data_IF_265392122282
#
_entry.id   IF_265392122282
#
_cell.length_a   1.000
_cell.length_b   1.000
_cell.length_c   1.000
_cell.angle_alpha   90.00
_cell.angle_beta   90.00
_cell.angle_gamma   90.00
#
_symmetry.space_group_name_H-M   'P 1'
#
loop_
_entity.id
_entity.type
_entity.pdbx_description
1 polymer ?
#
# COMPACT_ATOMS: atom_id res chain seq x y z
N UNK A 1 5.49 18.31 -4.82
CA UNK A 1 5.95 19.48 -5.44
C UNK A 1 6.85 19.02 -7.07
N UNK A 2 6.78 20.29 -7.91
CA UNK A 2 6.95 20.29 -9.39
C UNK A 2 8.21 21.29 -9.60
N UNK A 3 9.46 20.48 -9.98
CA UNK A 3 10.82 21.23 -10.38
C UNK A 3 11.40 21.07 -11.75
N UNK A 4 11.01 22.37 -12.19
CA UNK A 4 11.48 22.53 -13.74
C UNK A 4 13.04 22.38 -14.05
N UNK A 5 13.47 21.26 -14.46
CA UNK A 5 14.15 21.53 -15.50
C UNK A 5 14.69 21.95 -16.49
N UNK A 6 15.95 22.90 -16.68
CA UNK A 6 16.45 23.45 -18.02
C UNK A 6 16.87 22.03 -18.49
N UNK A 7 16.26 22.25 -20.66
CA UNK A 7 16.60 21.64 -21.31
C UNK A 7 17.57 21.96 -22.15
N UNK A 8 18.55 21.09 -22.71
CA UNK A 8 19.13 21.42 -23.85
C UNK A 8 18.26 20.97 -24.44
N UNK A 9 18.73 21.05 -26.20
CA UNK A 9 17.96 20.87 -27.63
C UNK A 9 18.57 19.75 -27.74
N UNK A 10 17.65 19.00 -28.42
CA UNK A 10 17.76 17.41 -28.90
C UNK A 10 18.67 17.00 -29.82
N UNK A 11 19.26 15.81 -30.30
CA UNK A 11 20.00 15.54 -31.15
C UNK A 11 19.66 13.85 -31.47
N UNK A 12 19.91 13.71 -33.09
CA UNK A 12 19.32 12.70 -33.50
C UNK A 12 19.64 11.31 -33.05
N UNK A 13 21.13 11.21 -32.77
CA UNK A 13 21.67 10.29 -32.42
C UNK A 13 21.60 9.28 -30.70
N UNK A 14 20.14 9.76 -30.14
CA UNK A 14 19.97 9.07 -28.70
C UNK A 14 18.06 8.99 -28.59
N UNK A 15 18.18 7.88 -27.97
CA UNK A 15 17.16 7.74 -27.34
C UNK A 15 16.53 9.05 -26.61
N UNK A 16 15.68 10.00 -26.72
CA UNK A 16 15.30 11.26 -25.92
C UNK A 16 14.06 11.39 -24.99
N UNK A 17 14.05 10.52 -23.97
CA UNK A 17 13.10 10.74 -22.86
C UNK A 17 13.10 12.11 -22.16
N UNK A 18 12.34 13.10 -22.72
CA UNK A 18 12.65 14.54 -22.12
C UNK A 18 11.89 14.35 -20.73
N UNK A 19 12.23 14.32 -19.23
CA UNK A 19 12.06 14.41 -18.21
C UNK A 19 11.76 15.66 -18.02
N UNK A 20 10.12 16.36 -18.22
CA UNK A 20 10.07 17.78 -18.43
C UNK A 20 9.76 18.23 -16.56
N UNK A 21 9.15 17.32 -15.86
CA UNK A 21 8.84 17.71 -14.27
C UNK A 21 9.00 16.77 -13.41
N UNK A 22 9.55 16.87 -12.54
CA UNK A 22 10.33 16.18 -11.14
C UNK A 22 9.18 15.88 -10.30
N UNK A 23 8.24 14.79 -10.00
CA UNK A 23 7.41 14.89 -9.17
C UNK A 23 7.72 14.12 -7.94
N UNK A 24 7.93 15.16 -6.42
CA UNK A 24 7.99 14.41 -5.53
C UNK A 24 6.13 14.66 -4.65
N UNK A 25 6.49 13.38 -4.00
CA UNK A 25 5.39 13.01 -3.07
C UNK A 25 5.90 14.14 -1.87
N UNK A 26 4.47 14.20 -1.33
CA UNK A 26 4.58 15.40 -0.32
C UNK A 26 3.63 14.90 0.80
N UNK A 27 2.60 13.82 0.27
CA UNK A 27 1.54 13.35 1.72
C UNK A 27 1.02 12.00 0.89
N UNK A 28 0.48 11.36 1.45
CA UNK A 28 0.12 10.02 1.78
C UNK A 28 -1.25 9.76 2.74
N UNK A 29 -2.15 9.12 2.23
CA UNK A 29 -2.92 8.60 3.05
C UNK A 29 -3.61 7.20 2.85
N UNK A 30 -3.37 6.23 3.99
CA UNK A 30 -3.91 4.66 3.97
C UNK A 30 -4.81 4.17 4.77
N UNK A 31 -5.61 3.04 4.48
CA UNK A 31 -6.74 2.78 5.21
C UNK A 31 -6.10 1.16 5.98
N UNK A 32 -5.82 0.80 7.11
CA UNK A 32 -5.71 -0.99 7.25
C UNK A 32 -6.98 -1.54 7.50
N UNK A 33 -7.71 -2.25 7.38
CA UNK A 33 -8.57 -3.08 7.08
C UNK A 33 -8.00 -4.66 7.54
N UNK A 34 -8.96 -5.24 8.37
CA UNK A 34 -9.16 -6.19 9.08
C UNK A 34 -10.21 -6.91 8.88
N UNK A 35 -10.06 -8.20 8.47
CA UNK A 35 -11.64 -8.89 7.71
C UNK A 35 -12.56 -9.20 9.41
N UNK A 36 -11.77 -9.50 10.08
CA UNK A 36 -12.80 -9.84 11.45
C UNK A 36 -12.74 -9.35 12.28
N UNK A 37 -12.37 -7.69 12.11
CA UNK A 37 -13.12 -6.52 12.72
C UNK A 37 -13.41 -5.09 11.96
N UNK A 38 -14.26 -4.68 13.07
CA UNK A 38 -14.50 -3.15 12.52
C UNK A 38 -13.55 -2.17 12.34
N UNK A 39 -12.58 -2.17 13.27
CA UNK A 39 -11.45 -1.62 13.16
C UNK A 39 -10.82 -0.72 12.20
N UNK A 40 -10.53 0.41 11.42
CA UNK A 40 -10.19 1.03 11.12
C UNK A 40 -9.06 1.78 10.99
N UNK A 41 -7.91 1.99 10.58
CA UNK A 41 -6.71 2.92 11.06
C UNK A 41 -6.65 3.79 9.72
N UNK A 42 -6.98 4.79 10.27
CA UNK A 42 -6.56 5.62 8.78
C UNK A 42 -5.17 6.48 9.12
N UNK A 43 -4.37 6.11 8.50
CA UNK A 43 -3.25 6.81 8.24
C UNK A 43 -3.10 7.59 7.24
N UNK A 44 -2.23 9.39 7.61
CA UNK A 44 -2.22 10.37 6.97
C UNK A 44 -0.72 10.66 7.25
N UNK A 45 -0.22 11.57 5.97
CA UNK A 45 1.02 11.89 6.19
C UNK A 45 1.53 13.08 5.54
N UNK A 46 1.75 14.47 5.87
CA UNK A 46 2.21 15.62 5.16
C UNK A 46 3.12 15.98 5.40
N UNK A 47 4.49 16.16 4.47
CA UNK A 47 6.10 16.72 5.14
C UNK A 47 6.94 16.06 3.94
N UNK A 48 8.21 16.18 3.88
CA UNK A 48 9.30 15.73 3.37
C UNK A 48 9.37 14.49 3.49
N UNK A 49 10.29 13.86 2.59
CA UNK A 49 10.45 12.46 2.22
C UNK A 49 9.43 11.42 2.38
N UNK A 50 8.48 11.93 1.86
CA UNK A 50 6.44 11.52 2.10
C UNK A 50 6.73 9.48 1.76
N UNK A 51 7.20 9.34 0.49
CA UNK A 51 7.74 8.24 0.03
C UNK A 51 8.36 7.52 0.94
N UNK A 52 9.85 7.95 1.79
CA UNK A 52 10.33 6.70 2.64
C UNK A 52 9.20 6.67 3.89
N UNK A 53 8.48 7.69 4.81
CA UNK A 53 7.76 7.46 5.75
C UNK A 53 6.85 6.96 5.26
N UNK A 54 6.00 6.76 3.90
CA UNK A 54 4.99 5.65 3.29
C UNK A 54 5.80 4.35 3.87
N UNK A 55 6.50 3.72 3.08
CA UNK A 55 7.31 2.62 3.16
C UNK A 55 7.55 1.71 4.34
N UNK A 56 8.24 2.98 5.58
CA UNK A 56 8.79 2.77 6.67
C UNK A 56 7.35 2.49 7.54
N UNK A 57 6.76 3.16 7.87
CA UNK A 57 4.78 2.97 8.23
C UNK A 57 4.17 1.89 7.62
N UNK A 58 4.42 1.31 6.49
CA UNK A 58 3.52 0.30 6.22
C UNK A 58 4.63 -0.97 6.53
N UNK A 59 5.88 -0.73 6.48
CA UNK A 59 6.94 -2.00 7.28
C UNK A 59 6.32 -2.20 8.41
N UNK A 60 6.38 -1.45 9.06
CA UNK A 60 5.71 -1.16 10.72
C UNK A 60 4.23 -2.03 10.90
N UNK A 61 3.53 -1.54 9.82
CA UNK A 61 1.79 -1.79 10.07
C UNK A 61 2.04 -3.47 9.63
N UNK A 62 3.15 -3.84 8.64
CA UNK A 62 3.12 -4.88 8.02
C UNK A 62 4.07 -5.90 9.04
N UNK A 63 4.43 -5.65 10.10
CA UNK A 63 5.22 -6.58 11.18
C UNK A 63 4.28 -6.28 12.30
N UNK A 64 3.79 -5.64 12.58
CA UNK A 64 2.20 -5.35 13.83
C UNK A 64 1.68 -6.66 13.21
N UNK A 65 0.93 -6.26 11.77
CA UNK A 65 0.08 -7.66 11.44
C UNK A 65 0.50 -8.51 11.56
N UNK A 66 1.54 -8.91 10.89
CA UNK A 66 2.10 -10.13 11.02
C UNK A 66 2.66 -10.99 12.22
N UNK A 67 3.18 -10.02 13.41
CA UNK A 67 2.95 -10.86 14.71
C UNK A 67 2.12 -10.69 15.46
N UNK A 68 1.16 -10.32 15.46
CA UNK A 68 -0.53 -10.31 16.16
C UNK A 68 -1.43 -10.87 15.68
N UNK A 69 -1.49 -11.43 13.97
CA UNK A 69 -2.78 -11.81 13.16
C UNK A 69 -1.94 -12.89 12.59
N UNK A 70 -0.80 -12.94 11.88
CA UNK A 70 -0.66 -14.16 11.12
C UNK A 70 0.15 -15.52 11.95
N UNK A 71 0.80 -14.95 13.11
CA UNK A 71 1.55 -15.86 13.86
C UNK A 71 0.83 -16.28 15.01
N UNK A 72 -0.08 -15.91 15.01
CA UNK A 72 -1.50 -16.13 16.74
C UNK A 72 -2.14 -17.61 16.06
N UNK A 73 -2.25 -17.93 15.26
CA UNK A 73 -2.71 -19.61 14.66
C UNK A 73 -1.74 -21.44 15.63
N UNK A 74 -1.44 -20.38 17.51
CA UNK A 74 -1.72 -21.94 18.01
C UNK A 74 -2.46 -21.51 18.90
N UNK A 75 -4.16 -22.91 18.82
CA UNK A 75 -4.78 -22.61 20.41
C UNK A 75 -4.08 -22.83 21.17
N UNK A 76 -4.04 -22.34 22.61
CA UNK A 76 -3.26 -23.08 23.99
C UNK A 76 -3.46 -24.59 23.49
N UNK A 77 -3.11 -25.50 23.58
CA UNK A 77 -3.30 -26.74 23.47
C UNK A 77 -2.47 -27.41 24.30
N UNK A 78 -2.51 -27.99 25.46
CA UNK A 78 -1.42 -28.78 26.41
C UNK A 78 -0.68 -29.63 25.35
N UNK A 79 0.88 -30.02 25.96
CA UNK A 79 1.72 -30.79 24.78
C UNK A 79 1.00 -32.27 24.67
N UNK A 80 -0.17 -32.79 25.43
CA UNK A 80 -0.92 -33.71 25.59
C UNK A 80 -2.15 -34.14 24.28
N UNK A 81 -2.46 -32.88 24.33
CA UNK A 81 -3.59 -32.08 23.28
C UNK A 81 -2.95 -31.87 21.81
N UNK A 82 -1.51 -31.41 21.95
CA UNK A 82 -0.58 -31.46 20.81
C UNK A 82 -0.50 -32.80 20.16
N UNK A 83 -0.07 -33.59 20.76
CA UNK A 83 0.38 -35.02 20.73
C UNK A 83 -1.20 -35.61 20.32
N UNK A 84 -1.74 -35.38 20.60
CA UNK A 84 -3.42 -35.86 20.09
C UNK A 84 -3.78 -35.84 18.99
N UNK A 85 -3.69 -33.81 18.26
CA UNK A 85 -4.23 -33.71 17.42
C UNK A 85 -3.13 -33.75 15.86
N UNK A 86 -1.92 -34.30 16.53
CA UNK A 86 -0.68 -34.71 15.60
C UNK A 86 -0.95 -35.87 15.07
N UNK A 87 -1.74 -36.75 16.00
CA UNK A 87 -1.97 -37.70 15.60
C UNK A 87 -3.11 -38.58 14.93
N UNK A 88 -4.41 -37.36 15.17
CA UNK A 88 -5.53 -37.21 14.55
C UNK A 88 -5.52 -37.37 12.70
N UNK A 89 -5.68 -38.25 12.22
CA UNK A 89 -5.74 -37.72 10.57
C UNK A 89 -7.09 -37.86 10.09
N UNK A 90 -8.57 -37.44 11.03
CA UNK A 90 -9.76 -37.02 10.41
C UNK A 90 -10.60 -35.84 11.00
N UNK A 91 -10.92 -35.44 9.91
CA UNK A 91 -11.66 -33.59 9.80
C UNK A 91 -12.58 -34.07 11.33
N UNK A 92 -12.67 -33.67 12.84
CA UNK A 92 -14.26 -34.01 13.58
C UNK A 92 -15.21 -33.23 13.20
N UNK A 93 -15.25 -32.60 12.18
CA UNK A 93 -16.55 -31.87 11.94
C UNK A 93 -17.31 -33.38 10.48
N UNK A 94 -16.82 -33.52 9.49
CA UNK A 94 -16.93 -34.13 8.25
C UNK A 94 -16.86 -35.66 8.07
N UNK A 95 -15.70 -36.15 9.34
CA UNK A 95 -15.02 -37.13 9.44
C UNK A 95 -14.12 -37.59 7.90
N UNK A 96 -13.84 -37.20 7.33
CA UNK A 96 -12.75 -37.08 5.84
C UNK A 96 -11.58 -37.09 6.34
N UNK A 97 -10.73 -37.67 5.88
CA UNK A 97 -8.88 -37.23 5.57
C UNK A 97 -8.52 -35.69 5.83
N UNK A 98 -7.93 -35.57 6.74
CA UNK A 98 -7.63 -34.54 6.35
C UNK A 98 -6.43 -34.37 5.24
N UNK A 99 -5.64 -35.52 5.03
CA UNK A 99 -5.33 -35.52 3.64
C UNK A 99 -5.35 -35.23 2.79
N UNK A 100 -7.11 -35.46 2.44
CA UNK A 100 -7.69 -34.96 1.19
C UNK A 100 -8.35 -33.39 1.48
N UNK A 101 -8.20 -32.46 2.09
CA UNK A 101 -8.00 -31.54 2.44
C UNK A 101 -6.76 -30.35 1.90
N UNK A 102 -6.79 -29.71 0.75
CA UNK A 102 -5.25 -28.82 0.70
C UNK A 102 -4.93 -28.26 1.85
N UNK A 103 -4.28 -28.30 2.34
CA UNK A 103 -3.74 -27.44 3.60
C UNK A 103 -4.36 -25.70 3.60
N UNK A 104 -5.29 -25.06 4.21
CA UNK A 104 -5.16 -24.19 4.11
C UNK A 104 -4.66 -23.26 4.53
N UNK A 105 -3.86 -23.06 3.44
CA UNK A 105 -2.44 -22.16 3.34
C UNK A 105 -2.93 -20.73 3.07
N UNK A 106 -3.39 -20.02 4.96
CA UNK A 106 -3.36 -19.06 5.05
C UNK A 106 -2.49 -18.06 4.48
N UNK A 107 -2.27 -17.63 3.54
CA UNK A 107 -1.61 -16.61 2.45
C UNK A 107 -0.91 -15.98 3.90
N UNK A 108 0.34 -15.50 3.81
CA UNK A 108 1.05 -14.94 4.53
C UNK A 108 1.64 -13.62 3.84
N UNK A 109 0.80 -13.13 2.97
CA UNK A 109 0.73 -11.99 2.86
C UNK A 109 -0.06 -11.11 3.05
N UNK A 110 0.42 -9.98 2.95
CA UNK A 110 -0.83 -8.55 3.30
C UNK A 110 -0.87 -8.16 2.25
N UNK A 111 -1.88 -7.78 1.64
CA UNK A 111 -2.29 -7.16 0.35
C UNK A 111 -2.45 -5.84 0.39
N UNK A 112 -1.85 -4.68 -0.54
CA UNK A 112 -1.95 -3.49 -0.66
C UNK A 112 -2.64 -3.16 -1.76
N UNK A 113 -3.56 -1.99 -1.90
CA UNK A 113 -4.27 -1.80 -3.10
C UNK A 113 -4.45 -0.70 -3.16
N UNK A 114 -3.62 -0.15 -4.67
CA UNK A 114 -3.35 0.92 -5.31
C UNK A 114 -4.48 1.26 -6.44
N UNK A 115 -4.76 2.34 -7.08
CA UNK A 115 -5.87 2.11 -8.12
C UNK A 115 -4.93 3.28 -9.04
N UNK A 116 -4.78 2.25 -10.25
CA UNK A 116 -4.25 3.02 -11.17
C UNK A 116 -2.64 3.04 -11.31
N UNK A 117 -2.11 1.93 -10.32
CA UNK A 117 -0.50 1.79 -10.14
C UNK A 117 0.25 1.59 -11.04
N UNK A 118 -0.24 1.12 -12.18
CA UNK A 118 0.87 0.36 -13.32
C UNK A 118 0.86 1.85 -13.76
N UNK A 119 -0.32 2.44 -14.33
CA UNK A 119 0.08 4.02 -14.80
C UNK A 119 0.18 5.34 -14.79
N UNK A 120 0.27 5.15 -13.10
CA UNK A 120 1.01 6.48 -12.34
C UNK A 120 2.54 6.31 -11.96
N UNK A 121 2.40 7.17 -11.11
CA UNK A 121 3.62 7.38 -9.57
C UNK A 121 4.45 6.16 -9.31
N UNK A 122 3.79 5.25 -9.20
CA UNK A 122 4.94 3.70 -8.65
C UNK A 122 6.34 4.16 -8.89
N UNK A 123 6.73 5.21 -9.92
CA UNK A 123 8.11 5.21 -9.66
C UNK A 123 8.70 6.38 -8.62
N UNK A 124 7.73 6.57 -7.88
CA UNK A 124 8.08 7.65 -7.16
C UNK A 124 8.16 6.90 -5.63
N UNK A 125 7.74 5.64 -5.45
CA UNK A 125 7.86 4.70 -4.19
C UNK A 125 8.50 3.39 -4.47
N UNK A 126 8.73 3.12 -5.54
CA UNK A 126 9.54 1.56 -5.53
C UNK A 126 10.81 2.02 -5.29
N UNK A 127 11.23 3.00 -5.74
CA UNK A 127 12.97 3.26 -5.24
C UNK A 127 13.28 3.01 -3.79
N UNK A 128 12.11 3.28 -3.01
CA UNK A 128 12.36 3.49 -1.14
C UNK A 128 12.11 1.73 -1.13
N UNK A 129 11.34 1.39 -2.03
CA UNK A 129 11.01 -0.24 -1.66
C UNK A 129 12.57 -1.29 -2.15
N UNK A 130 13.79 -0.56 -2.86
CA UNK A 130 14.48 -1.16 -3.07
C UNK A 130 16.02 -0.89 -2.50
N UNK A 131 15.47 -0.14 -1.55
CA UNK A 131 16.52 0.67 -0.09
C UNK A 131 17.48 -0.67 0.38
N UNK A 132 16.93 -1.78 1.11
CA UNK A 132 16.78 -2.90 1.38
C UNK A 132 17.40 -3.76 0.92
N UNK A 133 18.44 -4.60 1.56
CA UNK A 133 18.86 -5.49 1.23
C UNK A 133 17.53 -7.11 0.51
N UNK A 134 16.17 -7.00 0.83
CA UNK A 134 15.40 -7.65 1.03
C UNK A 134 15.01 -7.65 -0.70
N UNK A 135 14.29 -9.37 -0.94
CA UNK A 135 14.25 -9.60 -2.51
C UNK A 135 12.88 -9.15 -2.57
N UNK A 136 12.80 -8.00 -3.56
CA UNK A 136 11.66 -7.31 -4.35
C UNK A 136 11.10 -8.30 -5.31
N UNK A 137 9.89 -9.23 -5.17
CA UNK A 137 9.34 -9.99 -6.44
C UNK A 137 8.70 -8.81 -7.26
N UNK A 138 9.19 -8.75 -8.82
CA UNK A 138 8.15 -7.74 -9.16
C UNK A 138 7.34 -8.93 -10.58
N UNK A 139 6.02 -8.82 -10.75
CA UNK A 139 5.57 -8.97 -12.09
C UNK A 139 5.26 -8.02 -12.87
N UNK A 140 6.43 -7.86 -13.63
CA UNK A 140 6.36 -6.54 -14.84
C UNK A 140 5.69 -7.09 -15.98
N UNK A 141 5.06 -5.77 -16.85
CA UNK A 141 4.77 -6.06 -17.96
C UNK A 141 5.94 -5.30 -18.95
N UNK A 142 6.05 -4.06 -17.91
CA UNK A 142 7.55 -3.20 -18.82
C UNK A 142 7.78 -2.81 -17.44
N UNK A 143 9.35 -1.70 -18.06
CA UNK A 143 10.20 -1.16 -16.87
C UNK A 143 9.33 -0.48 -16.12
N UNK A 144 7.99 0.36 -16.84
CA UNK A 144 7.29 1.46 -16.45
C UNK A 144 6.05 0.48 -15.83
N UNK A 145 5.66 -0.56 -16.11
CA UNK A 145 4.42 -0.92 -15.89
C UNK A 145 3.99 -2.33 -15.49
N UNK A 146 3.96 -2.36 -13.92
CA UNK A 146 3.80 -3.65 -12.81
C UNK A 146 2.42 -3.63 -12.61
N UNK A 147 2.49 -5.12 -12.61
CA UNK A 147 0.83 -5.88 -12.99
C UNK A 147 0.77 -6.03 -10.94
N UNK A 148 2.02 -6.75 -10.27
CA UNK A 148 2.18 -6.12 -8.90
C UNK A 148 3.24 -6.30 -8.34
N UNK A 149 3.97 -5.76 -7.55
CA UNK A 149 5.31 -6.19 -6.84
C UNK A 149 5.30 -6.51 -5.38
N UNK A 150 6.11 -7.06 -4.99
CA UNK A 150 5.87 -7.82 -3.47
C UNK A 150 7.02 -7.69 -2.76
N UNK A 151 7.31 -7.49 -1.52
CA UNK A 151 8.28 -7.46 -0.73
C UNK A 151 8.09 -8.31 0.50
N UNK A 152 9.09 -8.84 0.67
CA UNK A 152 9.23 -9.95 1.89
C UNK A 152 10.27 -9.38 2.93
N UNK A 153 9.85 -9.12 3.89
CA UNK A 153 10.21 -8.63 5.01
C UNK A 153 10.45 -9.85 6.26
N UNK A 154 11.92 -9.82 6.51
CA UNK A 154 12.18 -11.19 7.57
C UNK A 154 11.83 -9.97 9.24
N UNK A 155 11.48 -11.03 10.15
CA UNK A 155 11.43 -10.71 11.54
C UNK A 155 11.48 -11.76 12.36
N UNK A 156 12.25 -11.20 13.48
CA UNK A 156 12.10 -12.40 14.86
C UNK A 156 10.67 -12.96 14.85
N UNK A 157 11.00 -14.04 14.96
CA UNK A 157 9.42 -15.23 15.52
C UNK A 157 9.71 -14.35 16.97
N UNK A 158 8.71 -14.11 17.63
CA UNK A 158 8.11 -13.79 19.72
C UNK A 158 7.35 -14.97 19.81
N UNK A 159 7.87 -15.05 21.11
CA UNK A 159 6.84 -16.40 21.46
C UNK A 159 5.80 -15.53 22.35
N UNK A 160 4.31 -16.05 22.03
CA UNK A 160 3.20 -14.94 21.79
C UNK A 160 2.80 -14.82 23.57
N UNK A 161 3.56 -15.93 24.27
CA UNK A 161 3.22 -15.71 26.26
C UNK A 161 4.60 -15.13 26.94
N UNK A 162 5.69 -15.88 26.13
CA UNK A 162 7.11 -15.52 26.94
C UNK A 162 7.24 -13.58 26.36
N UNK A 163 6.81 -13.22 25.24
CA UNK A 163 7.58 -12.33 24.28
C UNK A 163 8.97 -12.06 24.39
N UNK A 164 9.51 -13.37 24.53
CA UNK A 164 10.97 -13.70 23.88
C UNK A 164 10.92 -14.38 22.59
N UNK A 165 12.26 -14.08 21.93
CA UNK A 165 12.46 -14.54 20.97
C UNK A 165 12.72 -16.11 20.98
N UNK A 166 11.90 -16.91 19.88
CA UNK A 166 12.03 -18.33 20.01
C UNK A 166 13.29 -18.41 19.27
N UNK A 167 14.20 -19.43 19.92
CA UNK A 167 15.31 -20.09 19.49
C UNK A 167 15.01 -21.43 18.86
N UNK A 168 16.07 -21.60 17.91
CA UNK A 168 16.54 -22.74 17.39
C UNK A 168 17.39 -23.61 18.40
N UNK A 169 17.93 -25.18 17.67
CA UNK A 169 18.63 -25.88 18.58
C UNK A 169 19.90 -25.90 18.83
N UNK A 170 20.58 -24.27 18.18
CA UNK A 170 22.24 -23.77 18.56
C UNK A 170 21.38 -22.81 19.39
N UNK A 171 20.68 -22.24 20.35
CA UNK A 171 20.42 -21.10 20.61
C UNK A 171 20.32 -19.54 19.97
N UNK A 172 20.41 -19.99 18.79
CA UNK A 172 20.00 -18.39 17.68
C UNK A 172 18.25 -18.36 17.61
N UNK A 173 17.90 -16.59 17.27
CA UNK A 173 16.94 -16.59 17.23
C UNK A 173 16.20 -17.11 15.34
N UNK A 174 14.71 -17.54 15.79
CA UNK A 174 14.50 -17.82 14.71
C UNK A 174 13.85 -16.74 13.87
N UNK A 175 14.03 -16.31 12.52
CA UNK A 175 13.50 -16.01 11.41
C UNK A 175 12.18 -16.60 10.88
N UNK A 176 11.21 -15.26 10.80
CA UNK A 176 9.69 -15.65 10.07
C UNK A 176 9.45 -14.32 8.62
N UNK A 177 9.33 -15.00 7.73
CA UNK A 177 9.02 -13.98 6.52
C UNK A 177 7.50 -13.80 6.64
N UNK A 178 7.00 -12.49 6.00
CA UNK A 178 5.81 -11.72 5.78
C UNK A 178 6.29 -11.15 4.37
N UNK A 179 4.81 -11.65 3.41
CA UNK A 179 5.40 -10.90 2.22
C UNK A 179 4.07 -9.45 2.06
N UNK A 180 4.37 -8.90 1.82
CA UNK A 180 4.10 -7.25 1.48
C UNK A 180 3.62 -7.30 0.09
N UNK A 181 2.43 -7.13 -0.55
CA UNK A 181 2.08 -8.00 -2.02
C UNK A 181 1.15 -6.40 -2.87
N UNK A 182 2.02 -5.48 -3.45
CA UNK A 182 1.04 -4.41 -3.97
C UNK A 182 0.20 -4.83 -5.47
N UNK A 183 -1.14 -4.61 -5.29
CA UNK A 183 -1.71 -4.55 -6.36
C UNK A 183 -2.80 -3.32 -7.31
N UNK A 184 -2.32 -3.19 -8.02
CA UNK A 184 -3.24 -2.16 -9.10
C UNK A 184 -4.73 -2.84 -9.15
N UNK A 185 -5.27 -1.86 -8.40
CA UNK A 185 -6.86 -2.49 -8.50
C UNK A 185 -7.82 -1.94 -9.76
N UNK A 186 -7.19 -1.26 -10.50
CA UNK A 186 -7.22 -0.99 -11.97
C UNK A 186 -7.19 -1.87 -12.75
N UNK A 187 -6.60 -2.94 -12.65
CA UNK A 187 -6.40 -4.26 -13.44
C UNK A 187 -8.14 -4.95 -13.38
N UNK A 188 -8.23 -4.90 -12.13
CA UNK A 188 -9.89 -5.27 -12.36
C UNK A 188 -11.18 -4.46 -11.99
N UNK A 189 -10.52 -3.19 -12.07
CA UNK A 189 -11.60 -1.81 -11.82
C UNK A 189 -11.27 -1.37 -12.91
N UNK A 190 -11.57 -1.35 -14.15
CA UNK A 190 -11.03 -0.87 -15.35
C UNK A 190 -11.79 0.63 -15.79
N UNK A 191 -11.62 1.32 -14.58
CA UNK A 191 -13.02 2.93 -14.76
C UNK A 191 -11.91 3.33 -13.60
N UNK A 192 -12.19 4.55 -14.40
CA UNK A 192 -11.20 5.63 -13.08
C UNK A 192 -12.12 5.88 -11.54
N UNK A 193 -11.48 6.56 -10.92
CA UNK A 193 -11.82 6.87 -9.12
C UNK A 193 -12.70 7.50 -9.12
N UNK A 194 -12.32 8.40 -10.31
CA UNK A 194 -14.01 9.62 -10.41
C UNK A 194 -15.21 9.08 -10.65
N UNK A 195 -15.28 7.81 -12.45
CA UNK A 195 -16.15 7.17 -12.68
C UNK A 195 -17.29 6.23 -11.47
N UNK A 196 -15.92 5.46 -10.81
CA UNK A 196 -15.89 4.32 -9.52
C UNK A 196 -16.80 5.44 -8.14
N UNK A 197 -16.31 6.06 -7.92
CA UNK A 197 -17.45 7.04 -6.98
C UNK A 197 -18.40 7.38 -7.05
N UNK A 198 -18.22 8.27 -8.11
CA UNK A 198 -20.00 8.40 -8.48
C UNK A 198 -21.47 7.36 -8.72
N UNK A 199 -20.25 6.55 -9.23
CA UNK A 199 -21.65 4.70 -9.35
C UNK A 199 -21.89 4.65 -7.58
N UNK A 200 -21.46 4.75 -6.63
CA UNK A 200 -21.56 4.28 -5.77
C UNK A 200 -22.59 5.32 -5.02
N UNK A 201 -23.50 4.88 -4.34
CA UNK A 201 -24.35 5.42 -3.48
C UNK A 201 -23.89 6.22 -2.22
N UNK A 202 -24.05 7.04 -1.46
CA UNK A 202 -23.21 7.64 -0.49
C UNK A 202 -23.33 6.75 0.84
N UNK A 203 -24.01 5.95 0.74
CA UNK A 203 -24.44 4.44 2.29
C UNK A 203 -23.16 3.18 2.18
N UNK A 204 -23.15 3.52 0.87
CA UNK A 204 -21.65 2.33 0.44
C UNK A 204 -19.84 2.94 0.98
N UNK A 205 -20.24 3.97 1.00
CA UNK A 205 -18.70 4.55 1.35
C UNK A 205 -18.65 4.92 2.64
N UNK A 206 -18.83 3.30 3.13
CA UNK A 206 -18.65 3.06 4.73
C UNK A 206 -17.54 3.16 5.56
N UNK A 207 -16.25 3.45 4.67
CA UNK A 207 -15.01 3.53 5.50
C UNK A 207 -15.14 5.02 5.33
N UNK A 208 -15.43 5.77 4.42
CA UNK A 208 -15.04 7.34 4.10
C UNK A 208 -15.59 8.27 5.26
N UNK A 209 -17.36 7.25 5.22
CA UNK A 209 -18.10 8.26 6.08
C UNK A 209 -18.08 8.36 7.33
N UNK A 210 -16.90 7.44 7.98
CA UNK A 210 -16.43 6.86 9.18
C UNK A 210 -15.38 8.30 9.27
N UNK A 211 -14.80 8.66 8.49
CA UNK A 211 -13.79 9.75 8.76
C UNK A 211 -13.73 11.40 8.45
N UNK A 212 -14.77 11.17 7.43
CA UNK A 212 -15.44 12.66 6.61
C UNK A 212 -17.17 12.49 6.47
N UNK A 213 -17.66 12.45 7.31
CA UNK A 213 -19.11 11.96 7.62
C UNK A 213 -20.01 13.65 6.50
N UNK A 214 -19.39 14.89 6.60
CA UNK A 214 -19.73 16.05 6.40
C UNK A 214 -19.16 16.46 5.24
N UNK A 215 -18.29 15.93 5.06
CA UNK A 215 -17.29 16.15 3.54
C UNK A 215 -17.33 14.95 2.66
N UNK A 216 -18.25 14.15 2.53
CA UNK A 216 -18.18 12.72 1.57
C UNK A 216 -18.45 13.51 0.33
N UNK A 217 -18.75 14.46 -0.31
CA UNK A 217 -19.16 15.08 -1.70
C UNK A 217 -18.17 15.57 -1.67
N UNK A 218 -17.26 16.24 -1.14
CA UNK A 218 -15.76 16.85 -1.07
C UNK A 218 -14.73 15.35 -1.70
N UNK A 219 -14.78 15.17 -0.61
CA UNK A 219 -14.08 13.30 -0.65
C UNK A 219 -14.00 12.26 -2.23
N UNK A 220 -15.32 12.31 -2.39
CA UNK A 220 -15.54 11.83 -3.72
C UNK A 220 -15.03 12.41 -4.86
N UNK A 221 -15.23 13.66 -4.98
CA UNK A 221 -14.88 14.42 -5.89
C UNK A 221 -13.32 14.22 -6.51
N UNK A 222 -13.16 14.44 -7.65
CA UNK A 222 -11.91 14.72 -8.13
C UNK A 222 -11.67 16.09 -8.23
N UNK A 223 -11.04 16.56 -7.55
CA UNK A 223 -10.32 17.95 -7.24
C UNK A 223 -9.37 18.63 -8.30
N UNK A 224 -9.31 19.74 -8.96
CA UNK A 224 -8.31 19.83 -9.97
C UNK A 224 -7.09 19.98 -8.59
N UNK A 225 -5.97 20.18 -8.99
CA UNK A 225 -4.88 20.06 -8.34
C UNK A 225 -3.51 20.91 -8.86
N UNK A 226 -3.34 22.34 -8.80
CA UNK A 226 -2.56 23.19 -9.46
C UNK A 226 -1.00 22.87 -9.04
N UNK A 227 -0.70 22.19 -9.94
CA UNK A 227 1.14 21.74 -9.91
C UNK A 227 1.75 22.56 -9.76
N UNK A 228 1.30 23.57 -11.19
CA UNK A 228 2.06 24.76 -11.10
C UNK A 228 2.43 25.69 -10.03
N UNK A 229 1.01 25.87 -9.37
CA UNK A 229 1.06 26.69 -8.04
C UNK A 229 1.80 25.79 -6.97
N UNK A 230 1.51 24.85 -7.21
CA UNK A 230 2.24 24.06 -5.65
C UNK A 230 3.71 23.90 -5.67
N UNK A 231 4.60 24.58 -5.92
CA UNK A 231 5.74 24.52 -6.22
C UNK A 231 7.01 24.68 -4.87
N UNK A 232 6.31 24.75 -3.64
CA UNK A 232 7.04 25.13 -2.35
C UNK A 232 6.27 24.38 -1.35
N UNK A 233 6.28 23.58 -0.39
CA UNK A 233 6.33 23.40 0.92
C UNK A 233 5.09 24.25 1.57
N UNK A 234 5.51 25.60 1.82
CA UNK A 234 4.62 26.94 2.43
C UNK A 234 3.58 27.03 1.57
N UNK A 235 2.94 26.30 0.42
CA UNK A 235 2.15 26.69 0.25
C UNK A 235 0.61 25.53 0.62
N UNK A 236 1.03 24.71 1.47
CA UNK A 236 0.30 23.94 2.16
C UNK A 236 -0.30 24.44 3.35
N UNK A 237 0.32 25.76 3.95
CA UNK A 237 -0.39 26.58 4.84
C UNK A 237 -0.88 28.01 4.85
N UNK A 238 -1.15 27.56 3.44
CA UNK A 238 -2.06 28.72 3.07
C UNK A 238 -3.35 28.63 3.62
N UNK A 239 -4.38 29.24 3.81
CA UNK A 239 -5.22 29.07 3.99
C UNK A 239 -6.44 29.54 3.02
N UNK A 240 -6.39 30.03 1.78
CA UNK A 240 -6.71 30.44 0.81
C UNK A 240 -6.64 29.63 -0.43
N UNK A 241 -7.32 29.28 -0.98
CA UNK A 241 -7.41 28.39 -2.53
C UNK A 241 -6.46 29.70 -3.59
N UNK A 242 -5.70 29.33 -4.27
CA UNK A 242 -4.92 30.34 -5.35
C UNK A 242 -6.01 30.46 -6.50
N UNK A 243 -6.06 32.12 -6.75
CA UNK A 243 -6.68 32.40 -7.85
C UNK A 243 -6.69 31.36 -9.09
N UNK A 244 -7.96 31.66 -9.69
CA UNK A 244 -7.92 30.89 -10.95
C UNK A 244 -7.18 30.85 -11.99
N UNK A 245 -6.53 31.95 -12.31
CA UNK A 245 -5.32 32.48 -12.98
C UNK A 245 -3.88 31.23 -12.71
N UNK A 246 -4.09 31.05 -11.61
CA UNK A 246 -2.81 30.08 -11.22
C UNK A 246 -3.18 28.45 -11.43
N UNK A 247 -4.43 28.51 -11.54
CA UNK A 247 -4.78 26.62 -12.06
C UNK A 247 -4.13 26.42 -13.50
N UNK A 248 -3.42 26.95 -14.30
CA UNK A 248 -2.68 27.11 -15.01
C UNK A 248 -2.06 25.60 -15.14
N UNK A 249 -2.51 24.92 -16.58
CA UNK A 249 -1.17 23.51 -16.62
C UNK A 249 -0.72 23.45 -18.08
N UNK A 250 0.59 23.89 -17.77
CA UNK A 250 1.60 23.72 -18.92
C UNK A 250 1.64 22.75 -19.55
N UNK A 251 1.10 21.07 -18.82
CA UNK A 251 1.01 19.74 -19.74
C UNK A 251 0.05 19.67 -20.40
N UNK A 252 -1.49 20.43 -19.90
CA UNK A 252 -2.48 20.85 -20.93
C UNK A 252 -2.43 21.61 -22.34
N UNK A 253 -2.04 22.51 -21.62
CA UNK A 253 -2.31 24.07 -22.33
C UNK A 253 -3.66 24.76 -22.02
N UNK A 254 -3.90 24.53 -20.59
CA UNK A 254 -5.07 25.31 -20.93
C UNK A 254 -5.48 25.19 -18.47
N UNK A 255 -6.37 26.19 -18.62
CA UNK A 255 -6.75 26.73 -17.15
C UNK A 255 -7.73 24.78 -16.57
N UNK A 256 -6.91 24.50 -15.75
CA UNK A 256 -7.66 22.96 -15.03
C UNK A 256 -8.94 23.67 -14.89
N UNK A 257 -10.12 23.40 -15.19
CA UNK A 257 -11.88 23.64 -14.75
C UNK A 257 -12.44 22.64 -13.98
N UNK A 258 -12.75 23.07 -12.75
CA UNK A 258 -13.42 21.72 -12.56
C UNK A 258 -14.67 20.85 -12.71
N UNK A 259 -14.63 19.90 -12.63
CA UNK A 259 -15.64 19.16 -13.60
C UNK A 259 -16.63 18.22 -13.36
#
# INVERSE_FOLDING_TARGET
MLFKIDTCQPSDTASHTKTYQNHLPVSFCYNVKYSNTSKSNLVTYSGEDAAKVFYEKIKEETLYIAKNYLDVKKPMITKEQETEFEKENDCHICKKSLSDLPPILVPRFILVFFHNLSGSDTHLFIKELGIDKDNIKTIAISEDNYVSFSKNIQYIHIDPITKNPVLDQKGKPIFKTVEIRFLDSSKFLSSSLKKLAYTLKPYQFKELSKHYPDQLDLVKGKLVYPYEYMDSPEKYDEESLPNIDKLYSSLTGEHEKDS
#
